data_IF_413709041636
#
_entry.id   IF_413709041636
#
_cell.length_a   1.000
_cell.length_b   1.000
_cell.length_c   1.000
_cell.angle_alpha   90.00
_cell.angle_beta   90.00
_cell.angle_gamma   90.00
#
_symmetry.space_group_name_H-M   'P 1'
#
loop_
_entity.id
_entity.type
_entity.pdbx_description
1 polymer ?
#
# COMPACT_ATOMS: atom_id res chain seq x y z
N UNK A 1 -0.99 -17.42 3.70
CA UNK A 1 -1.61 -16.19 2.68
C UNK A 1 -0.51 -15.24 2.21
N UNK A 2 -0.82 -14.41 3.17
CA UNK A 2 0.92 -13.02 2.42
C UNK A 2 2.22 -13.68 3.10
N UNK A 3 2.10 -14.31 3.92
CA UNK A 3 3.92 -15.10 4.07
C UNK A 3 4.13 -15.94 2.89
N UNK A 4 3.28 -16.39 2.43
CA UNK A 4 3.48 -17.95 1.37
C UNK A 4 4.04 -16.71 0.10
N UNK A 5 3.09 -15.82 -0.38
CA UNK A 5 3.51 -15.22 -1.60
C UNK A 5 4.99 -14.19 -1.48
N UNK A 6 4.85 -14.18 -0.09
CA UNK A 6 6.51 -13.00 0.10
C UNK A 6 7.67 -14.31 -0.07
N UNK A 7 7.50 -15.36 0.39
CA UNK A 7 8.51 -16.45 0.48
C UNK A 7 8.63 -16.97 -0.91
N UNK A 8 7.92 -17.12 -2.13
CA UNK A 8 7.58 -17.58 -3.18
C UNK A 8 7.96 -16.26 -4.33
N UNK A 9 7.68 -15.17 -3.98
CA UNK A 9 7.97 -14.29 -5.23
C UNK A 9 9.09 -13.05 -4.38
N UNK A 10 9.02 -12.92 -3.11
CA UNK A 10 9.92 -11.62 -2.74
C UNK A 10 9.97 -10.55 -3.10
N UNK A 11 11.36 -10.23 -3.87
CA UNK A 11 11.20 -8.64 -4.17
C UNK A 11 10.55 -8.39 -5.72
N UNK A 12 9.79 -9.57 -6.42
CA UNK A 12 8.96 -9.54 -7.66
C UNK A 12 8.04 -9.16 -7.15
N UNK A 13 7.34 -8.87 -6.17
CA UNK A 13 5.91 -8.04 -5.53
C UNK A 13 5.96 -6.74 -5.26
N UNK A 14 7.25 -6.17 -5.87
CA UNK A 14 7.83 -4.61 -5.18
C UNK A 14 6.85 -4.11 -6.35
N UNK A 15 6.28 -2.84 -5.95
CA UNK A 15 5.30 -2.27 -6.78
C UNK A 15 3.57 -3.23 -7.24
N UNK A 16 3.20 -3.93 -6.39
CA UNK A 16 2.57 -4.89 -7.04
C UNK A 16 1.60 -4.56 -5.66
N UNK A 17 -0.10 -5.04 -6.11
CA UNK A 17 -0.77 -5.41 -4.76
C UNK A 17 -1.50 -6.87 -4.88
N UNK A 18 -1.67 -7.26 -3.87
CA UNK A 18 -2.42 -8.47 -3.40
C UNK A 18 -3.40 -8.26 -2.66
N UNK A 19 -5.00 -8.97 -3.53
CA UNK A 19 -6.20 -8.64 -2.85
C UNK A 19 -6.33 -10.14 -1.88
N UNK A 20 -6.31 -10.05 -0.49
CA UNK A 20 -6.66 -11.28 0.56
C UNK A 20 -8.30 -11.29 0.37
N UNK A 21 -8.83 -12.17 -0.15
CA UNK A 21 -10.12 -12.22 0.14
C UNK A 21 -10.07 -12.75 1.63
N UNK A 22 -11.80 -12.24 2.52
CA UNK A 22 -12.41 -12.07 3.58
C UNK A 22 -13.80 -12.30 3.50
N UNK A 23 -14.93 -12.40 4.46
CA UNK A 23 -15.61 -12.70 4.47
C UNK A 23 -16.94 -11.65 3.89
N UNK A 24 -16.62 -10.39 4.67
CA UNK A 24 -17.04 -9.39 4.00
C UNK A 24 -16.19 -8.23 3.15
N UNK A 25 -14.79 -8.25 3.18
CA UNK A 25 -13.92 -7.58 3.14
C UNK A 25 -12.57 -7.86 2.34
N UNK A 26 -12.30 -7.21 1.79
CA UNK A 26 -10.19 -7.82 0.81
C UNK A 26 -9.56 -6.57 2.09
N UNK A 27 -8.38 -7.51 1.90
CA UNK A 27 -7.24 -7.27 2.55
C UNK A 27 -6.49 -6.33 1.12
N UNK A 28 -6.34 -5.64 0.80
CA UNK A 28 -5.51 -4.82 -0.10
C UNK A 28 -3.73 -4.42 0.27
N UNK A 29 -2.25 -5.57 0.14
CA UNK A 29 -1.29 -5.66 0.50
C UNK A 29 -0.74 -4.79 -0.56
N UNK A 30 -0.17 -3.49 -0.45
CA UNK A 30 0.45 -2.90 -1.07
C UNK A 30 2.02 -3.21 -0.60
N UNK A 31 2.35 -3.75 -1.92
CA UNK A 31 3.91 -3.88 -1.27
C UNK A 31 4.94 -2.88 -1.96
N UNK A 32 5.31 -2.37 -0.97
CA UNK A 32 6.32 -0.72 -1.09
C UNK A 32 7.95 -0.86 -0.34
N UNK A 33 8.33 -1.83 -0.33
CA UNK A 33 9.88 -1.86 0.25
C UNK A 33 10.02 -3.42 0.56
N UNK A 34 11.48 -3.95 -0.05
CA UNK A 34 11.72 -5.19 -0.07
C UNK A 34 12.12 -5.59 1.30
N UNK A 35 12.66 -4.77 2.12
CA UNK A 35 12.37 -5.06 3.64
C UNK A 35 11.96 -4.24 4.56
N UNK A 36 11.99 -4.49 6.15
CA UNK A 36 11.18 -3.45 6.77
C UNK A 36 11.80 -3.19 8.08
N UNK A 37 12.06 -1.99 9.01
CA UNK A 37 12.42 -1.50 10.33
C UNK A 37 13.50 -0.75 9.29
N UNK A 38 14.57 -1.18 9.66
CA UNK A 38 15.82 -0.51 10.29
C UNK A 38 16.51 -0.76 8.45
N UNK A 39 15.97 -1.82 7.64
CA UNK A 39 16.94 -2.18 6.01
C UNK A 39 15.19 -1.74 5.25
N UNK A 40 14.46 -1.10 5.89
CA UNK A 40 13.35 -0.56 4.39
C UNK A 40 14.01 0.21 3.73
N UNK A 41 13.73 0.30 2.13
CA UNK A 41 13.89 0.87 1.04
C UNK A 41 13.59 2.54 1.53
N UNK A 42 14.42 3.28 0.99
CA UNK A 42 14.65 4.95 0.80
C UNK A 42 12.96 5.51 0.53
N UNK A 43 12.31 6.57 1.30
CA UNK A 43 10.91 6.89 1.03
C UNK A 43 11.35 7.00 -0.56
N UNK A 44 11.82 7.83 -1.13
CA UNK A 44 11.46 7.98 -2.74
C UNK A 44 11.08 6.90 -3.17
N UNK A 45 12.24 5.53 -2.80
CA UNK A 45 12.06 4.28 -3.68
C UNK A 45 10.68 4.34 -2.56
N UNK A 46 10.19 3.87 -1.56
CA UNK A 46 8.64 3.54 -1.24
C UNK A 46 7.43 4.11 -2.06
N UNK A 47 8.25 5.57 -2.08
CA UNK A 47 6.68 6.12 -2.98
C UNK A 47 6.53 6.00 -4.56
N UNK A 48 7.88 5.52 -5.47
CA UNK A 48 7.94 4.82 -6.62
C UNK A 48 6.93 3.63 -6.46
N UNK A 49 7.48 2.89 -5.53
CA UNK A 49 6.76 1.38 -5.16
C UNK A 49 4.75 1.88 -5.21
N UNK A 50 4.65 2.50 -4.32
CA UNK A 50 3.62 2.85 -3.61
C UNK A 50 2.65 3.45 -4.98
N UNK A 51 2.82 4.03 -5.52
CA UNK A 51 2.33 4.57 -7.09
C UNK A 51 1.79 3.48 -7.90
N UNK A 52 3.11 2.58 -8.33
CA UNK A 52 2.83 1.63 -8.87
C UNK A 52 2.04 0.54 -8.10
N UNK A 53 1.56 0.27 -7.14
CA UNK A 53 0.98 -1.20 -6.46
C UNK A 53 -0.73 -0.37 -5.85
N UNK A 54 -0.62 1.23 -6.11
CA UNK A 54 -2.23 1.87 -6.27
C UNK A 54 -2.74 1.52 -7.13
N UNK A 55 -1.97 1.74 -8.25
CA UNK A 55 -2.49 1.67 -9.56
C UNK A 55 -2.76 0.35 -10.01
N UNK A 56 -2.38 -0.94 -9.58
CA UNK A 56 -2.30 -2.09 -9.63
C UNK A 56 -3.89 -2.53 -8.80
N UNK A 57 -4.07 -2.06 -7.33
CA UNK A 57 -4.99 -2.00 -6.81
C UNK A 57 -6.35 -1.48 -7.63
N UNK A 58 -6.35 -0.46 -8.28
CA UNK A 58 -7.15 0.23 -9.13
C UNK A 58 -7.66 -0.94 -10.06
N UNK A 59 -6.45 -1.49 -10.85
CA UNK A 59 -6.34 -2.54 -12.07
C UNK A 59 -7.69 -3.85 -11.50
N UNK A 60 -7.07 -3.48 -10.30
CA UNK A 60 -7.80 -5.12 -9.73
C UNK A 60 -9.26 -4.61 -9.17
N UNK A 61 -9.26 -3.62 -8.58
CA UNK A 61 -10.73 -3.55 -7.76
C UNK A 61 -11.92 -3.38 -9.17
N UNK A 62 -12.17 -3.41 -10.44
CA UNK A 62 -13.00 -3.58 -11.29
C UNK A 62 -14.56 -3.76 -10.70
N UNK A 63 -14.85 -3.70 -9.44
CA UNK A 63 -16.39 -3.63 -9.02
C UNK A 63 -16.33 -1.83 -8.37
N UNK A 64 -15.43 -0.89 -8.23
CA UNK A 64 -15.56 -0.11 -7.85
C UNK A 64 -15.67 -0.31 -6.33
N UNK A 65 -15.25 -1.26 -5.15
CA UNK A 65 -15.31 -0.94 -4.10
C UNK A 65 -14.84 0.13 -3.08
N UNK A 66 -15.31 0.45 -2.17
CA UNK A 66 -14.88 1.70 -1.16
C UNK A 66 -13.06 1.19 -0.68
N UNK A 67 -12.64 2.29 -1.22
CA UNK A 67 -11.30 2.53 -0.35
C UNK A 67 -11.37 2.69 0.90
N UNK A 68 -10.51 1.68 1.73
CA UNK A 68 -10.35 2.17 3.12
C UNK A 68 -8.65 2.34 3.84
N UNK A 69 -8.66 2.91 4.44
CA UNK A 69 -7.31 2.81 4.53
C UNK A 69 -6.22 3.62 6.03
N UNK A 70 -5.48 3.75 6.10
CA UNK A 70 -5.00 4.30 7.87
C UNK A 70 -3.90 5.47 6.41
N UNK A 71 -3.13 5.87 7.45
CA UNK A 71 -1.80 7.27 6.77
C UNK A 71 -0.68 5.57 6.59
N UNK A 72 -0.80 4.67 5.39
CA UNK A 72 0.11 3.93 4.93
C UNK A 72 1.78 4.90 4.94
N UNK A 73 2.22 4.38 5.00
CA UNK A 73 3.94 4.90 4.95
C UNK A 73 4.53 5.81 5.73
N UNK A 74 3.45 6.36 6.61
CA UNK A 74 3.80 7.66 7.81
C UNK A 74 4.13 7.20 8.62
N UNK A 75 4.10 5.85 9.15
CA UNK A 75 5.02 5.57 10.23
C UNK A 75 6.09 4.50 10.36
N UNK A 76 6.30 3.36 10.52
CA UNK A 76 7.46 2.56 10.70
C UNK A 76 8.28 3.01 9.15
N UNK A 77 7.78 3.25 8.11
CA UNK A 77 8.24 3.76 6.67
C UNK A 77 8.97 5.18 6.85
N UNK A 78 8.55 6.16 7.50
CA UNK A 78 9.09 7.37 7.82
C UNK A 78 8.94 8.15 6.37
N UNK A 79 7.91 8.01 5.53
CA UNK A 79 7.12 8.32 4.99
C UNK A 79 6.57 9.87 4.94
N UNK A 80 6.66 11.09 4.94
CA UNK A 80 6.14 12.35 5.36
C UNK A 80 4.10 11.93 4.71
N UNK A 81 3.36 11.76 5.36
CA UNK A 81 2.28 11.94 4.68
C UNK A 81 1.21 12.32 3.39
N UNK A 82 1.83 13.60 2.96
CA UNK A 82 1.88 14.68 2.36
C UNK A 82 2.07 13.69 0.63
N UNK A 83 3.35 13.55 0.56
CA UNK A 83 4.18 12.76 -0.18
C UNK A 83 3.54 11.35 -0.17
N UNK A 84 2.49 10.74 0.14
CA UNK A 84 1.93 9.48 -0.25
C UNK A 84 0.55 9.98 -0.40
N UNK A 85 -0.24 11.31 0.00
CA UNK A 85 -1.33 11.86 -0.27
C UNK A 85 -1.62 12.52 -1.82
N UNK A 86 -0.53 12.80 -1.76
CA UNK A 86 -0.04 13.04 -3.85
C UNK A 86 -0.45 12.26 -4.28
N UNK A 87 0.05 11.12 -4.34
CA UNK A 87 0.30 10.06 -5.49
C UNK A 87 -1.21 9.35 -5.45
N UNK A 88 -2.37 9.57 -3.96
CA UNK A 88 -3.74 9.46 -4.30
C UNK A 88 -4.59 10.50 -5.24
N UNK A 89 -3.86 11.42 -4.86
CA UNK A 89 -4.66 12.49 -5.10
C UNK A 89 -4.54 12.38 -6.62
N UNK A 90 -2.84 12.46 -7.06
CA UNK A 90 -2.65 12.36 -8.96
C UNK A 90 -3.27 11.27 -9.23
N UNK A 91 -3.55 9.86 -8.47
CA UNK A 91 -4.15 8.87 -9.09
C UNK A 91 -5.74 8.92 -8.98
N UNK A 92 -6.51 9.45 -8.59
CA UNK A 92 -7.87 10.47 -8.52
C UNK A 92 -8.63 9.01 -7.98
N UNK A 93 -7.71 8.75 -6.68
CA UNK A 93 -8.30 7.42 -6.21
C UNK A 93 -8.73 8.26 -4.92
N UNK A 94 -10.51 7.81 -5.30
CA UNK A 94 -11.27 8.08 -3.76
C UNK A 94 -11.17 6.63 -2.75
N UNK A 95 -10.43 7.19 -1.35
CA UNK A 95 -10.48 6.66 -0.14
C UNK A 95 -11.18 7.08 0.73
N UNK A 96 -11.05 6.63 2.23
CA UNK A 96 -11.41 7.11 3.35
C UNK A 96 -10.50 6.59 4.20
N UNK A 97 -9.28 7.69 4.60
CA UNK A 97 -8.06 7.62 5.09
C UNK A 97 -8.85 8.17 6.50
N UNK A 98 -8.63 7.16 7.43
CA UNK A 98 -8.09 6.87 9.15
C UNK A 98 -7.27 7.60 9.91
N UNK A 99 -7.07 8.82 10.68
CA UNK A 99 -5.96 9.20 11.55
C UNK A 99 -6.32 7.93 12.61
N UNK A 100 -4.54 8.09 12.95
CA UNK A 100 -4.99 7.32 14.44
C UNK A 100 -4.90 8.37 15.85
N UNK A 101 -5.79 7.50 16.65
CA UNK A 101 -5.90 8.13 17.73
C UNK A 101 -4.95 8.78 18.66
N UNK A 102 -4.45 9.91 18.44
CA UNK A 102 -3.24 10.15 19.39
C UNK A 102 -3.44 9.88 20.81
N UNK A 103 -3.42 9.06 21.90
CA UNK A 103 -3.47 8.73 22.83
C UNK A 103 -2.26 9.21 23.84
#
# INVERSE_FOLDING_TARGET
>A
MYNALCREHGDELIGTCFLIPGEKHYIACLFTSRAYGRRKDKPTEILAATRLALQDLQRQNKDGRKLHACRFNSGKFAVPWQDTEAIIKELEMEMVVYDPVTT
#
